data_IF_832487771712
#
_entry.id   IF_832487771712
#
_cell.length_a   1.000
_cell.length_b   1.000
_cell.length_c   1.000
_cell.angle_alpha   90.00
_cell.angle_beta   90.00
_cell.angle_gamma   90.00
#
_symmetry.space_group_name_H-M   'P 1'
#
loop_
_entity.id
_entity.type
_entity.pdbx_description
1 polymer ?
#
# COMPACT_ATOMS: atom_id res chain seq x y z
N UNK A 1 14.67 -16.89 13.96
CA UNK A 1 14.33 -15.73 13.58
C UNK A 1 14.85 -15.25 12.06
N UNK A 2 14.33 -15.79 11.26
CA UNK A 2 14.82 -15.59 9.95
C UNK A 2 15.34 -13.87 9.97
N UNK A 3 16.43 -13.30 9.22
CA UNK A 3 17.03 -11.75 9.51
C UNK A 3 16.45 -11.35 8.12
N UNK A 4 15.36 -10.25 8.66
CA UNK A 4 14.30 -9.16 7.62
C UNK A 4 15.07 -8.36 7.30
N UNK A 5 15.39 -7.62 6.09
CA UNK A 5 15.63 -6.66 5.75
C UNK A 5 14.35 -5.62 5.11
N UNK A 6 14.59 -4.63 5.69
CA UNK A 6 13.65 -3.31 5.08
C UNK A 6 14.39 -2.90 4.51
N UNK A 7 14.04 -2.51 2.75
CA UNK A 7 14.73 -1.43 2.00
C UNK A 7 13.67 -0.57 1.00
N UNK A 8 14.61 0.27 0.26
CA UNK A 8 13.79 0.91 -0.25
C UNK A 8 13.21 0.33 -1.72
N UNK A 9 11.95 0.20 -2.28
CA UNK A 9 11.35 -0.06 -3.67
C UNK A 9 12.54 -0.01 -4.46
N UNK A 10 13.22 -1.05 -5.50
CA UNK A 10 13.59 -1.03 -6.65
C UNK A 10 12.54 -1.63 -8.02
N UNK A 11 12.93 -0.95 -9.11
CA UNK A 11 12.59 -1.35 -10.30
C UNK A 11 12.59 -3.32 -10.78
N UNK A 12 13.91 -3.32 -10.15
CA UNK A 12 14.10 -4.97 -10.11
C UNK A 12 12.95 -5.43 -9.07
N UNK A 13 12.65 -5.19 -8.33
CA UNK A 13 11.47 -5.91 -7.59
C UNK A 13 10.09 -5.95 -8.03
N UNK A 14 10.36 -5.79 -9.55
CA UNK A 14 8.71 -5.27 -9.65
C UNK A 14 8.26 -6.81 -9.91
N UNK A 15 8.84 -7.78 -10.30
CA UNK A 15 8.53 -9.20 -11.08
C UNK A 15 8.09 -9.81 -9.56
N UNK A 16 8.82 -9.88 -8.55
CA UNK A 16 8.58 -9.92 -7.07
C UNK A 16 7.42 -10.32 -6.28
N UNK A 17 7.45 -8.27 -6.26
CA UNK A 17 5.90 -7.75 -5.97
C UNK A 17 4.13 -8.37 -6.86
N UNK A 18 4.73 -8.44 -7.84
CA UNK A 18 3.50 -8.56 -8.93
C UNK A 18 3.06 -10.22 -8.56
N UNK A 19 4.56 -11.05 -8.43
CA UNK A 19 3.70 -12.73 -7.81
C UNK A 19 2.78 -12.47 -6.01
N UNK A 20 3.44 -11.79 -5.65
CA UNK A 20 3.37 -11.87 -4.34
C UNK A 20 1.34 -11.33 -4.36
N UNK A 21 1.55 -9.87 -4.78
CA UNK A 21 0.20 -9.12 -4.90
C UNK A 21 -0.97 -10.58 -6.07
N UNK A 22 -0.46 -11.23 -6.89
CA UNK A 22 -1.08 -11.95 -7.71
C UNK A 22 -1.49 -13.23 -6.51
N UNK A 23 -0.94 -13.84 -5.89
CA UNK A 23 -1.22 -14.67 -4.72
C UNK A 23 -1.98 -14.41 -3.68
N UNK A 24 -1.64 -12.96 -3.38
CA UNK A 24 -3.26 -12.95 -2.67
C UNK A 24 -4.45 -12.33 -3.23
N UNK A 25 -4.28 -11.78 -4.44
CA UNK A 25 -5.94 -11.80 -5.06
C UNK A 25 -6.14 -12.38 -5.79
N UNK A 26 -5.41 -13.72 -6.08
CA UNK A 26 -5.91 -14.55 -6.43
C UNK A 26 -6.09 -14.63 -8.14
N UNK A 27 -5.46 -13.51 -8.74
CA UNK A 27 -5.70 -13.04 -9.91
C UNK A 27 -4.32 -13.14 -10.73
N UNK A 28 -3.82 -13.32 -12.31
CA UNK A 28 -2.71 -12.92 -12.67
C UNK A 28 -2.31 -11.44 -12.79
N UNK A 29 -1.21 -11.08 -12.40
CA UNK A 29 -0.78 -9.69 -13.04
C UNK A 29 -0.67 -9.49 -14.51
N UNK A 30 -1.44 -8.31 -14.59
CA UNK A 30 -0.60 -7.60 -15.80
C UNK A 30 0.04 -7.19 -16.04
N UNK A 31 0.24 -6.91 -17.11
CA UNK A 31 1.50 -5.42 -17.53
C UNK A 31 1.10 -3.87 -16.84
N UNK A 32 0.20 -3.57 -16.74
CA UNK A 32 -0.44 -2.42 -16.39
C UNK A 32 -0.24 -2.38 -14.85
N UNK A 33 -0.53 -3.60 -13.90
CA UNK A 33 -0.09 -3.62 -12.37
C UNK A 33 1.70 -3.22 -11.86
N UNK A 34 2.52 -4.03 -13.41
CA UNK A 34 3.66 -3.97 -13.61
C UNK A 34 4.72 -2.32 -13.85
N UNK A 35 3.79 -2.05 -14.74
CA UNK A 35 4.24 -0.68 -15.34
C UNK A 35 3.69 0.39 -13.88
N UNK A 36 3.16 0.13 -12.74
CA UNK A 36 2.64 1.27 -12.17
C UNK A 36 3.39 0.91 -10.90
N UNK A 37 3.71 -0.50 -10.44
CA UNK A 37 5.16 -0.66 -9.48
C UNK A 37 6.36 -0.50 -10.36
N UNK A 38 6.22 0.17 -11.32
CA UNK A 38 7.75 0.18 -11.90
C UNK A 38 7.99 1.51 -11.56
N UNK A 39 7.11 2.41 -11.84
CA UNK A 39 6.58 4.10 -11.46
C UNK A 39 6.84 4.55 -10.08
N UNK A 40 6.32 3.47 -9.18
CA UNK A 40 6.34 3.86 -7.73
C UNK A 40 8.10 3.38 -7.51
N UNK A 41 8.44 2.51 -7.79
CA UNK A 41 9.97 2.09 -7.78
C UNK A 41 10.55 3.90 -7.95
N UNK A 42 10.56 4.25 -9.37
CA UNK A 42 11.17 5.53 -9.72
C UNK A 42 11.07 6.70 -8.53
N UNK A 43 9.53 6.83 -8.13
CA UNK A 43 9.50 7.71 -7.37
C UNK A 43 9.64 7.38 -5.70
N UNK A 44 10.47 6.44 -5.46
CA UNK A 44 11.18 5.89 -4.16
C UNK A 44 11.41 6.94 -3.14
N UNK A 45 12.45 7.91 -3.67
CA UNK A 45 12.86 8.77 -2.69
C UNK A 45 11.92 9.80 -2.72
N UNK A 46 10.82 10.25 -3.12
CA UNK A 46 9.71 11.24 -2.65
C UNK A 46 8.75 10.39 -2.03
N UNK A 47 8.30 9.12 -2.40
CA UNK A 47 7.13 8.49 -1.97
C UNK A 47 7.75 7.52 -1.06
N UNK A 48 7.11 7.27 0.31
CA UNK A 48 7.91 5.87 0.74
C UNK A 48 7.00 4.42 0.05
N UNK A 49 7.84 3.74 -0.28
CA UNK A 49 7.84 2.23 -1.16
C UNK A 49 9.07 1.43 -0.85
N UNK A 50 8.45 0.64 0.43
CA UNK A 50 9.47 -0.54 0.99
C UNK A 50 9.05 -1.88 0.54
N UNK A 51 10.45 -2.48 0.63
CA UNK A 51 10.30 -4.04 0.38
C UNK A 51 10.88 -4.65 1.90
N UNK A 52 10.46 -6.06 2.10
CA UNK A 52 10.91 -6.54 3.12
C UNK A 52 11.84 -7.49 1.83
N UNK A 53 12.62 -8.02 2.47
CA UNK A 53 14.20 -8.93 2.21
C UNK A 53 14.26 -10.04 3.32
N UNK A 54 14.17 -11.26 2.88
CA UNK A 54 14.87 -12.63 3.28
C UNK A 54 15.91 -13.01 2.60
N UNK A 55 16.97 -13.09 2.81
CA UNK A 55 18.45 -13.78 2.45
C UNK A 55 18.12 -13.49 0.36
N UNK A 56 18.00 -12.22 0.23
CA UNK A 56 18.19 -11.83 -0.89
C UNK A 56 16.81 -11.95 -2.06
N UNK A 57 15.66 -12.69 -1.13
CA UNK A 57 14.63 -12.60 -1.81
C UNK A 57 13.61 -11.63 -0.97
N UNK A 58 12.82 -10.83 -1.95
CA UNK A 58 11.23 -10.20 -1.43
C UNK A 58 9.86 -10.50 -1.19
N UNK A 59 9.96 -10.60 -0.15
CA UNK A 59 8.61 -11.18 0.72
C UNK A 59 7.77 -10.58 1.58
N UNK A 60 7.57 -9.51 0.87
CA UNK A 60 6.44 -8.24 1.25
C UNK A 60 7.00 -7.03 0.73
N UNK A 61 6.26 -6.26 0.58
CA UNK A 61 6.28 -4.61 -0.08
C UNK A 61 4.98 -4.03 0.88
N UNK A 62 4.95 -2.62 0.68
CA UNK A 62 4.44 -1.35 0.92
C UNK A 62 4.42 -0.47 -0.08
N UNK A 63 3.63 0.23 -0.48
CA UNK A 63 3.49 1.43 -1.75
C UNK A 63 2.39 2.54 -0.98
N UNK A 64 2.92 3.77 -1.06
CA UNK A 64 2.61 4.65 -0.32
C UNK A 64 2.75 5.76 -1.19
N UNK A 65 2.46 7.01 -0.77
CA UNK A 65 1.94 8.42 -1.38
C UNK A 65 2.09 9.53 -0.87
N UNK A 66 2.31 10.35 -0.84
CA UNK A 66 1.83 11.87 -0.32
C UNK A 66 1.03 12.49 -1.29
N UNK A 67 -0.06 13.17 -0.51
CA UNK A 67 -0.94 13.57 -0.74
C UNK A 67 -0.70 15.25 0.06
N UNK A 68 -0.48 15.97 -1.17
CA UNK A 68 -0.28 17.85 -0.41
C UNK A 68 -1.71 18.69 -0.47
N UNK A 69 -2.39 17.89 -0.90
CA UNK A 69 -3.53 18.64 -1.30
C UNK A 69 -4.90 17.74 -1.01
N UNK A 70 -5.91 18.20 -0.25
CA UNK A 70 -7.31 17.61 0.03
C UNK A 70 -7.93 18.10 1.04
N UNK A 71 -9.00 17.93 0.96
CA UNK A 71 -10.20 18.59 1.64
C UNK A 71 -9.99 18.88 3.18
N UNK A 72 -9.69 19.76 3.22
CA UNK A 72 -8.65 20.42 5.21
C UNK A 72 -7.78 19.41 5.73
N UNK A 73 -7.43 18.51 4.65
CA UNK A 73 -6.42 17.42 4.75
C UNK A 73 -4.59 18.20 4.84
N UNK A 74 -4.24 18.46 5.68
CA UNK A 74 -2.55 19.05 5.41
C UNK A 74 -1.81 18.01 4.55
N UNK A 75 -0.23 18.24 4.17
CA UNK A 75 0.36 17.24 3.94
C UNK A 75 0.22 15.67 4.07
N UNK A 76 -0.11 14.85 4.00
CA UNK A 76 -0.15 13.55 4.87
C UNK A 76 0.14 12.34 3.48
N UNK A 77 0.14 11.30 4.03
CA UNK A 77 0.62 10.14 3.44
C UNK A 77 0.05 9.28 3.30
N UNK A 78 -0.34 8.20 2.54
CA UNK A 78 -1.34 7.19 1.97
C UNK A 78 -0.72 6.11 1.68
N UNK A 79 -1.24 4.74 2.51
CA UNK A 79 -0.73 3.67 2.20
C UNK A 79 -1.88 2.98 0.97
N UNK A 80 -1.32 2.55 -0.33
CA UNK A 80 -1.63 2.04 -1.38
C UNK A 80 -2.47 1.23 -1.22
N UNK A 81 -1.10 -0.05 -1.21
CA UNK A 81 -1.35 -1.52 -0.64
C UNK A 81 -0.07 -1.94 0.02
N UNK A 82 -0.45 -3.01 0.74
CA UNK A 82 0.33 -3.60 1.25
C UNK A 82 0.58 -5.27 1.02
N UNK A 83 1.46 -6.22 0.77
CA UNK A 83 1.15 -7.50 1.17
C UNK A 83 2.59 -8.26 1.28
N UNK A 84 1.92 -8.95 1.86
CA UNK A 84 3.08 -10.54 2.51
C UNK A 84 3.12 -11.74 1.45
N UNK A 85 4.13 -12.18 1.35
CA UNK A 85 4.47 -13.76 0.67
C UNK A 85 3.61 -14.39 1.44
N UNK A 86 2.23 -15.39 1.53
CA UNK A 86 1.66 -16.05 1.65
C UNK A 86 2.37 -16.96 3.04
N UNK A 87 3.33 -17.97 2.44
CA UNK A 87 4.47 -18.72 3.04
C UNK A 87 5.49 -17.40 3.97
N UNK A 88 5.25 -16.46 4.27
CA UNK A 88 5.85 -15.70 5.47
C UNK A 88 4.79 -15.05 5.85
N UNK A 89 3.39 -15.21 5.91
CA UNK A 89 2.46 -14.27 7.25
C UNK A 89 2.40 -14.99 8.32
N UNK A 90 2.06 -14.36 9.35
CA UNK A 90 2.09 -14.25 10.73
C UNK A 90 3.67 -13.75 11.37
N UNK A 91 4.55 -13.53 10.87
CA UNK A 91 5.85 -13.24 11.31
C UNK A 91 6.04 -11.46 11.47
N UNK A 92 5.33 -11.08 11.29
CA UNK A 92 4.93 -9.61 11.73
C UNK A 92 5.71 -9.23 10.55
N UNK A 93 6.07 -9.07 9.76
CA UNK A 93 6.49 -8.85 8.57
C UNK A 93 5.55 -7.66 7.73
N UNK A 94 4.87 -7.19 7.70
CA UNK A 94 3.54 -6.56 7.27
C UNK A 94 3.86 -5.11 8.18
N UNK A 95 3.82 -5.58 9.42
CA UNK A 95 4.06 -4.87 10.76
C UNK A 95 5.11 -3.85 10.75
N UNK A 96 6.54 -4.49 10.51
CA UNK A 96 7.81 -3.92 10.25
C UNK A 96 7.66 -2.62 9.09
N UNK A 97 7.04 -3.53 7.94
CA UNK A 97 6.70 -2.32 6.66
C UNK A 97 6.45 -1.14 7.29
N UNK A 98 5.02 -1.31 7.91
CA UNK A 98 4.43 -0.03 8.33
C UNK A 98 5.15 0.89 8.77
N UNK A 99 5.39 0.07 10.12
CA UNK A 99 6.44 0.63 11.13
C UNK A 99 7.61 1.40 10.26
N UNK A 100 8.18 1.00 9.66
CA UNK A 100 8.91 1.77 9.16
C UNK A 100 8.85 3.11 8.26
N UNK A 101 7.88 2.78 7.54
CA UNK A 101 6.83 3.90 6.93
C UNK A 101 6.71 4.88 7.41
N UNK A 102 6.27 4.93 9.12
CA UNK A 102 6.17 5.44 9.90
C UNK A 102 7.00 6.38 10.20
N UNK A 103 8.09 6.01 10.40
CA UNK A 103 9.10 6.69 10.94
C UNK A 103 10.31 7.14 9.79
N UNK A 104 9.92 6.61 8.41
CA UNK A 104 10.85 7.67 7.48
C UNK A 104 9.53 8.47 7.05
N UNK A 105 8.08 8.66 7.17
CA UNK A 105 7.62 10.18 6.64
C UNK A 105 7.61 10.92 8.06
N UNK A 106 7.55 10.39 9.37
CA UNK A 106 8.46 11.53 9.90
C UNK A 106 9.48 12.38 10.39
N UNK A 107 10.73 11.69 9.63
CA UNK A 107 11.82 11.88 9.18
C UNK A 107 11.64 13.31 8.31
N UNK A 108 10.55 12.88 7.67
CA UNK A 108 10.05 13.89 6.37
C UNK A 108 9.23 15.47 7.04
N UNK A 109 8.89 15.60 8.43
CA UNK A 109 7.68 16.27 8.92
C UNK A 109 6.41 15.96 8.37
N UNK A 110 6.32 14.40 8.13
CA UNK A 110 4.71 13.98 8.01
C UNK A 110 4.41 13.39 8.95
N UNK A 111 3.28 13.60 9.99
CA UNK A 111 2.65 13.34 10.99
C UNK A 111 1.42 12.48 11.20
N UNK A 112 0.84 12.48 9.53
CA UNK A 112 -0.45 11.83 9.88
C UNK A 112 -0.11 10.57 8.21
N UNK A 113 -0.68 9.77 8.44
CA UNK A 113 -0.82 8.49 7.24
C UNK A 113 -2.42 7.92 7.44
N UNK A 114 -2.90 8.05 5.74
CA UNK A 114 -4.06 7.49 5.99
C UNK A 114 -4.06 6.32 5.02
N UNK A 115 -4.94 5.21 5.00
CA UNK A 115 -4.85 4.08 4.17
C UNK A 115 -6.79 3.76 4.63
N UNK A 116 -7.25 3.02 3.25
CA UNK A 116 -8.64 2.85 2.92
C UNK A 116 -8.61 0.90 3.26
N UNK A 117 -9.72 0.20 3.98
CA UNK A 117 -9.43 -0.76 3.96
C UNK A 117 -11.32 -1.53 3.80
N UNK A 118 -11.45 -2.52 3.19
CA UNK A 118 -12.28 -3.12 3.21
C UNK A 118 -13.60 -3.19 4.74
N UNK A 119 -14.58 -2.46 5.03
CA UNK A 119 -15.29 -2.38 6.27
C UNK A 119 -15.70 -3.53 6.53
N UNK A 120 -15.65 -4.53 5.94
CA UNK A 120 -16.00 -5.57 6.60
C UNK A 120 -15.07 -6.30 6.47
N UNK A 121 -13.97 -6.37 5.71
CA UNK A 121 -12.61 -7.23 6.46
C UNK A 121 -11.89 -6.93 7.68
N UNK A 122 -12.56 -8.07 8.79
CA UNK A 122 -11.93 -7.86 9.94
C UNK A 122 -10.19 -8.14 10.70
N UNK A 123 -9.69 -9.14 9.16
CA UNK A 123 -8.34 -9.16 9.25
C UNK A 123 -7.66 -8.00 9.16
N UNK A 124 -8.04 -7.30 8.43
CA UNK A 124 -6.86 -5.85 7.69
C UNK A 124 -7.45 -4.72 8.57
N UNK A 125 -8.20 -4.85 9.31
CA UNK A 125 -8.94 -3.66 10.32
C UNK A 125 -8.33 -4.16 11.77
N UNK A 126 -8.16 -5.22 12.13
CA UNK A 126 -7.15 -5.27 13.44
C UNK A 126 -6.11 -5.29 12.50
N UNK A 127 -5.31 -5.34 12.08
CA UNK A 127 -3.97 -5.41 11.54
C UNK A 127 -3.50 -3.39 11.66
N UNK A 128 -4.56 -2.91 11.30
CA UNK A 128 -4.21 -1.35 10.91
C UNK A 128 -4.91 -1.25 12.81
N UNK A 129 -5.33 -1.66 13.38
CA UNK A 129 -5.90 -1.03 15.07
C UNK A 129 -4.77 -1.55 15.43
N UNK A 130 -3.71 -2.66 15.38
CA UNK A 130 -3.16 -3.23 16.48
C UNK A 130 -1.45 -1.96 15.89
N UNK A 131 -1.55 -1.39 14.88
CA UNK A 131 -0.52 -0.50 14.64
C UNK A 131 -0.81 0.94 14.79
N UNK A 132 -1.60 1.38 15.31
CA UNK A 132 -2.50 2.77 16.23
C UNK A 132 -3.25 3.41 15.18
N UNK A 133 -3.71 2.60 14.04
CA UNK A 133 -4.70 3.47 13.32
C UNK A 133 -6.45 3.72 13.83
N UNK A 134 -6.78 4.52 13.87
CA UNK A 134 -8.67 4.71 14.51
C UNK A 134 -9.05 5.09 13.24
N UNK A 135 -10.33 5.20 13.00
CA UNK A 135 -11.50 5.73 12.01
C UNK A 135 -10.82 7.49 12.11
N UNK A 136 -11.06 7.56 10.45
CA UNK A 136 -10.42 9.07 10.13
C UNK A 136 -11.90 9.57 10.31
N UNK A 137 -12.33 11.25 10.13
CA UNK A 137 -13.09 12.08 9.92
C UNK A 137 -13.72 11.92 8.45
N UNK A 138 -13.07 10.93 7.80
CA UNK A 138 -12.96 11.00 6.44
C UNK A 138 -14.15 9.85 5.86
N UNK A 139 -14.73 9.62 4.92
CA UNK A 139 -15.55 8.63 4.51
C UNK A 139 -15.16 8.78 2.76
N UNK A 140 -14.95 7.34 2.45
CA UNK A 140 -14.64 6.88 0.67
C UNK A 140 -15.86 7.38 0.07
N UNK A 141 -15.93 8.14 -1.18
CA UNK A 141 -17.56 7.99 -2.16
C UNK A 141 -16.66 7.68 -3.42
N UNK A 142 -17.69 6.71 -3.61
CA UNK A 142 -17.66 5.48 -4.64
C UNK A 142 -18.32 5.79 -6.24
N UNK A 143 -17.99 6.13 -7.37
CA UNK A 143 -19.15 6.25 -8.44
C UNK A 143 -18.41 5.13 -9.59
N UNK A 144 -19.08 4.38 -10.24
CA UNK A 144 -18.87 3.85 -11.15
C UNK A 144 -18.98 4.46 -12.55
N UNK A 145 -18.56 5.02 -13.44
CA UNK A 145 -18.18 5.79 -14.39
C UNK A 145 -18.99 4.84 -15.64
N UNK A 146 -19.86 4.46 -16.07
CA UNK A 146 -20.36 3.46 -17.46
C UNK A 146 -20.77 4.86 -17.92
N UNK A 147 -20.53 3.89 -19.49
CA UNK A 147 -21.81 4.74 -20.95
C UNK A 147 -22.96 4.50 -21.06
N UNK A 148 -23.48 3.55 -20.41
CA UNK A 148 -25.03 3.06 -19.80
C UNK A 148 -25.75 4.08 -19.09
N UNK A 149 -24.93 4.48 -17.97
CA UNK A 149 -25.97 5.72 -17.16
C UNK A 149 -25.96 6.53 -17.11
N UNK A 150 -25.24 7.53 -17.98
CA UNK A 150 -24.92 8.48 -18.87
C UNK A 150 -26.18 8.67 -19.77
N UNK A 151 -26.41 7.71 -20.87
CA UNK A 151 -28.00 7.83 -21.65
C UNK A 151 -29.11 7.70 -20.76
N UNK A 152 -28.89 7.35 -19.53
CA UNK A 152 -30.35 7.28 -19.32
C UNK A 152 -30.63 8.52 -17.92
N UNK A 153 -30.09 9.14 -17.75
CA UNK A 153 -30.34 10.63 -17.29
C UNK A 153 -30.68 11.80 -17.59
N UNK A 154 -30.56 11.57 -19.27
CA UNK A 154 -31.04 12.55 -20.60
C UNK A 154 -31.76 12.26 -20.65
N UNK A 155 -33.00 11.51 -20.35
CA UNK A 155 -34.50 11.14 -20.57
C UNK A 155 -35.53 11.73 -19.38
#
# INVERSE_FOLDING_TARGET
>A
VEDIQIRMLKVADTDDIAAIYSSIVRKPSDDEFKTLIAKHAERSKKDVCLVAEIKGRVVGFVISYILTFGFGIEKSAWIATLGVDIEYMGQGIGARLVKTTFKRYQEMGINRIYTSVIWDSTDMLSFFKSLGFGRSKFINLKKDINTSETDEAEE
#
